data_IF_680192354772
#
_entry.id   IF_680192354772
#
_cell.length_a   1.000
_cell.length_b   1.000
_cell.length_c   1.000
_cell.angle_alpha   90.00
_cell.angle_beta   90.00
_cell.angle_gamma   90.00
#
_symmetry.space_group_name_H-M   'P 1'
#
loop_
_entity.id
_entity.type
_entity.pdbx_description
1 polymer ?
#
# COMPACT_ATOMS: atom_id res chain seq x y z
N UNK A 1 23.82 -19.18 -5.11
CA UNK A 1 22.32 -19.38 -4.40
C UNK A 1 21.79 -19.01 -4.70
N UNK A 2 20.48 -20.04 -4.91
CA UNK A 2 19.34 -19.54 -6.15
C UNK A 2 18.55 -18.49 -5.69
N UNK A 3 18.42 -17.49 -7.05
CA UNK A 3 17.08 -16.12 -6.96
C UNK A 3 16.45 -16.99 -6.39
N UNK A 4 15.25 -15.86 -5.44
CA UNK A 4 14.11 -15.79 -4.94
C UNK A 4 12.88 -15.12 -5.21
N UNK A 5 11.73 -15.04 -5.16
CA UNK A 5 11.04 -13.89 -5.11
C UNK A 5 10.25 -14.02 -4.13
N UNK A 6 10.33 -12.94 -3.24
CA UNK A 6 9.00 -12.98 -1.98
C UNK A 6 7.98 -11.95 -2.06
N UNK A 7 7.31 -12.63 -2.11
CA UNK A 7 5.82 -11.82 -1.94
C UNK A 7 5.42 -12.05 -0.43
N UNK A 8 5.37 -10.90 -0.02
CA UNK A 8 5.23 -10.51 1.45
C UNK A 8 3.68 -9.84 2.04
N UNK A 9 2.90 -10.92 2.68
CA UNK A 9 1.28 -10.39 2.90
C UNK A 9 0.80 -10.70 4.70
N UNK A 10 -0.50 -10.27 5.03
CA UNK A 10 -1.12 -10.57 5.67
C UNK A 10 -2.44 -11.37 5.34
N UNK A 11 -3.09 -11.51 6.47
CA UNK A 11 -4.27 -12.28 6.28
C UNK A 11 -5.46 -11.82 4.75
N UNK A 12 -5.73 -10.43 4.82
CA UNK A 12 -6.25 -10.00 3.76
C UNK A 12 -6.08 -9.96 2.42
N UNK A 13 -4.52 -10.24 2.42
CA UNK A 13 -4.13 -10.61 0.86
C UNK A 13 -3.54 -11.55 0.75
N UNK A 14 -3.90 -12.36 1.29
CA UNK A 14 -3.45 -13.73 1.29
C UNK A 14 -3.87 -14.28 -0.19
N UNK A 15 -4.80 -14.09 -0.39
CA UNK A 15 -5.30 -14.51 -2.18
C UNK A 15 -4.99 -14.41 -3.03
N UNK A 16 -4.66 -12.90 -3.04
CA UNK A 16 -3.75 -12.10 -4.15
C UNK A 16 -2.15 -12.32 -4.12
N UNK A 17 -1.32 -12.81 -2.97
CA UNK A 17 -0.57 -13.38 -2.74
C UNK A 17 -0.43 -14.54 -3.66
N UNK A 18 -1.04 -15.83 -3.01
CA UNK A 18 -1.39 -16.99 -3.70
C UNK A 18 -1.45 -16.71 -5.52
N UNK A 19 -2.17 -15.75 -5.77
CA UNK A 19 -2.68 -15.77 -7.39
C UNK A 19 -0.98 -15.33 -7.93
N UNK A 20 -0.66 -14.09 -6.93
CA UNK A 20 0.42 -13.46 -8.13
C UNK A 20 1.47 -14.96 -7.78
N UNK A 21 1.84 -15.62 -6.72
CA UNK A 21 2.96 -17.16 -6.98
C UNK A 21 2.56 -17.63 -7.87
N UNK A 22 0.97 -18.04 -8.59
CA UNK A 22 1.28 -18.62 -9.69
C UNK A 22 1.29 -18.02 -10.82
N UNK A 23 0.93 -16.98 -11.03
CA UNK A 23 0.97 -16.04 -12.00
C UNK A 23 2.68 -15.79 -12.00
N UNK A 24 3.42 -15.46 -11.62
CA UNK A 24 5.27 -15.64 -11.48
C UNK A 24 5.89 -16.89 -11.77
N UNK A 25 5.52 -18.04 -11.49
CA UNK A 25 5.73 -19.63 -11.98
C UNK A 25 5.05 -19.98 -13.33
N UNK A 26 3.85 -19.59 -13.90
CA UNK A 26 3.10 -19.74 -15.21
C UNK A 26 3.53 -18.61 -16.10
N UNK A 27 4.25 -17.74 -15.61
CA UNK A 27 4.40 -17.00 -16.93
C UNK A 27 5.89 -16.87 -17.33
N UNK A 28 7.48 -17.76 -16.01
CA UNK A 28 8.40 -17.97 -16.65
C UNK A 28 8.39 -19.32 -17.13
N UNK A 29 9.48 -19.41 -18.29
CA UNK A 29 9.67 -20.52 -19.29
C UNK A 29 11.22 -21.45 -18.02
N UNK A 30 11.55 -20.20 -17.38
CA UNK A 30 13.08 -20.48 -15.99
C UNK A 30 12.04 -20.94 -14.87
N UNK A 31 11.10 -21.17 -14.55
CA UNK A 31 10.55 -21.23 -13.27
C UNK A 31 10.92 -21.97 -12.32
N UNK A 32 12.13 -23.26 -13.18
CA UNK A 32 12.82 -24.16 -12.31
C UNK A 32 14.09 -23.46 -11.70
N UNK A 33 14.46 -22.03 -12.30
CA UNK A 33 15.88 -21.48 -12.01
C UNK A 33 15.73 -20.42 -10.84
N UNK A 34 14.45 -20.51 -10.35
CA UNK A 34 14.40 -19.56 -9.19
C UNK A 34 13.44 -20.22 -8.07
N UNK A 35 13.06 -19.48 -7.10
CA UNK A 35 11.86 -20.18 -5.98
C UNK A 35 11.42 -19.02 -5.81
N UNK A 36 9.40 -19.44 -5.49
CA UNK A 36 8.52 -17.87 -4.85
C UNK A 36 8.24 -18.30 -3.61
N UNK A 37 8.35 -17.54 -2.60
CA UNK A 37 8.11 -17.45 -0.89
C UNK A 37 7.32 -16.98 -0.79
N UNK A 38 6.11 -17.04 -0.07
CA UNK A 38 5.44 -16.40 0.79
C UNK A 38 5.35 -15.72 2.23
N UNK A 39 5.58 -14.49 2.71
CA UNK A 39 6.00 -14.55 3.50
C UNK A 39 4.99 -13.37 4.23
N UNK A 40 4.05 -14.12 5.58
CA UNK A 40 2.78 -14.08 6.30
C UNK A 40 3.47 -13.47 7.39
N UNK A 41 2.54 -12.02 7.77
CA UNK A 41 3.02 -11.45 8.75
C UNK A 41 2.83 -11.87 10.35
N UNK A 42 1.66 -12.92 10.24
CA UNK A 42 1.54 -13.47 11.49
C UNK A 42 2.83 -14.80 11.88
N UNK A 43 3.77 -14.49 10.33
CA UNK A 43 5.28 -15.65 11.11
C UNK A 43 5.84 -14.74 11.63
N UNK A 44 5.61 -14.01 11.53
CA UNK A 44 6.68 -12.70 12.57
C UNK A 44 6.29 -12.08 13.74
N UNK A 45 6.93 -12.36 15.18
CA UNK A 45 6.38 -12.59 16.13
C UNK A 45 6.48 -10.83 16.60
N UNK A 46 8.10 -10.71 16.03
CA UNK A 46 8.52 -9.19 16.27
C UNK A 46 7.36 -7.84 15.75
N UNK A 47 7.22 -8.04 14.95
CA UNK A 47 6.17 -7.42 14.10
C UNK A 47 4.38 -7.23 14.69
N UNK A 48 4.25 -8.76 14.45
CA UNK A 48 2.76 -9.04 14.42
C UNK A 48 2.26 -8.81 16.51
N UNK A 49 3.45 -8.82 16.98
CA UNK A 49 2.80 -8.51 18.85
C UNK A 49 2.81 -6.89 19.18
N UNK A 50 3.19 -6.31 17.92
CA UNK A 50 3.06 -4.91 17.76
C UNK A 50 1.53 -4.26 17.76
N UNK A 51 0.68 -4.90 17.52
CA UNK A 51 -0.78 -4.68 17.68
C UNK A 51 -1.45 -3.61 19.40
N UNK A 52 -1.81 -2.25 18.39
CA UNK A 52 -2.47 -1.31 19.30
C UNK A 52 -1.05 -0.39 19.35
N UNK A 53 0.26 -0.75 19.23
CA UNK A 53 1.72 -0.14 19.64
C UNK A 53 1.31 0.79 18.79
N UNK A 54 1.88 2.06 19.48
CA UNK A 54 2.46 3.62 18.63
C UNK A 54 3.70 3.04 18.17
N UNK A 55 3.46 3.64 16.67
CA UNK A 55 5.10 3.75 15.86
C UNK A 55 4.60 5.38 15.04
N UNK A 56 5.49 5.92 14.67
CA UNK A 56 6.17 7.33 13.79
C UNK A 56 5.64 7.05 12.41
N UNK A 57 4.65 7.73 11.65
CA UNK A 57 4.05 7.69 10.70
C UNK A 57 4.01 9.20 10.22
N UNK A 58 4.17 9.75 8.91
CA UNK A 58 4.66 11.07 8.58
C UNK A 58 4.62 11.90 10.03
N UNK A 59 5.50 11.90 11.08
CA UNK A 59 5.85 12.57 11.73
C UNK A 59 4.92 12.43 12.94
N UNK A 60 3.75 11.78 12.81
CA UNK A 60 2.66 11.81 13.66
C UNK A 60 2.40 10.27 14.52
N UNK A 61 2.21 9.63 15.87
CA UNK A 61 2.18 8.81 16.68
C UNK A 61 0.86 8.10 16.01
N UNK A 62 0.70 7.31 15.44
CA UNK A 62 -0.69 6.62 15.58
C UNK A 62 -0.70 4.82 15.67
N UNK A 63 -1.66 4.12 16.22
CA UNK A 63 -1.80 2.47 16.09
C UNK A 63 -1.19 1.80 15.51
N UNK A 64 -0.66 0.76 15.67
CA UNK A 64 0.02 -0.29 14.84
C UNK A 64 -1.57 -1.36 14.65
N UNK A 65 -1.71 -1.76 13.56
CA UNK A 65 -2.91 -3.07 13.32
C UNK A 65 -2.76 -3.63 12.22
N UNK A 66 -2.42 -4.81 12.77
CA UNK A 66 -2.22 -6.22 11.91
C UNK A 66 -3.14 -6.09 10.71
N UNK A 67 -4.66 -5.61 11.02
CA UNK A 67 -5.63 -5.92 9.73
C UNK A 67 -5.43 -4.94 9.03
N UNK A 68 -4.23 -3.56 9.01
CA UNK A 68 -4.04 -2.29 7.93
C UNK A 68 -3.90 -3.35 6.60
N UNK A 69 -3.96 -2.42 5.71
CA UNK A 69 -3.91 -3.32 4.30
C UNK A 69 -2.25 -3.32 3.84
N UNK A 70 -1.64 -2.17 4.66
CA UNK A 70 0.02 -2.38 4.44
C UNK A 70 0.94 -2.52 5.59
N UNK A 71 0.04 -3.53 6.72
CA UNK A 71 0.73 -3.78 7.88
C UNK A 71 2.10 -4.72 7.47
N UNK A 72 1.78 -5.41 6.25
CA UNK A 72 3.24 -6.77 5.77
C UNK A 72 3.57 -5.62 5.35
N UNK A 73 4.25 -4.54 4.82
CA UNK A 73 5.14 -3.60 4.13
C UNK A 73 5.90 -3.62 4.97
N UNK A 74 6.43 -4.00 6.09
CA UNK A 74 8.11 -3.81 6.82
C UNK A 74 8.61 -4.96 6.66
N UNK A 75 7.68 -6.21 6.18
CA UNK A 75 8.37 -7.30 5.84
C UNK A 75 9.68 -7.37 4.40
N UNK A 76 9.52 -6.61 3.60
CA UNK A 76 10.58 -6.14 2.24
C UNK A 76 11.48 -5.57 2.90
N UNK A 77 11.69 -5.51 4.45
CA UNK A 77 13.22 -5.40 4.55
C UNK A 77 13.97 -6.57 5.79
N UNK A 78 12.69 -7.50 5.70
CA UNK A 78 13.64 -8.66 6.33
C UNK A 78 14.32 -9.89 5.24
N UNK A 79 14.00 -9.61 3.70
CA UNK A 79 14.45 -10.41 2.53
C UNK A 79 15.74 -10.33 2.85
N UNK A 80 16.85 -9.60 2.60
CA UNK A 80 18.49 -10.17 2.39
C UNK A 80 18.31 -10.56 3.87
N UNK A 81 17.98 -11.07 5.02
CA UNK A 81 18.26 -11.51 6.25
C UNK A 81 18.13 -13.24 6.01
N UNK A 82 16.91 -13.66 5.49
CA UNK A 82 15.91 -14.54 4.66
C UNK A 82 16.96 -15.31 3.87
N UNK A 83 17.56 -14.36 3.38
CA UNK A 83 18.77 -15.00 1.97
C UNK A 83 20.17 -15.24 2.94
N UNK A 84 20.34 -15.52 4.16
CA UNK A 84 21.81 -15.25 4.48
C UNK A 84 22.52 -14.19 4.36
N UNK A 85 21.65 -12.65 3.68
CA UNK A 85 22.68 -11.71 3.14
C UNK A 85 23.64 -12.48 1.84
N UNK A 86 22.71 -13.13 1.39
CA UNK A 86 23.82 -13.81 0.00
C UNK A 86 22.72 -13.88 -1.22
N UNK A 87 23.31 -13.49 -2.92
CA UNK A 87 22.61 -13.66 -3.95
C UNK A 87 22.03 -12.73 -3.99
N UNK A 88 20.80 -13.07 -4.52
CA UNK A 88 19.94 -11.96 -5.70
C UNK A 88 18.50 -12.34 -4.86
N UNK A 89 17.51 -11.40 -4.35
CA UNK A 89 15.94 -11.76 -4.22
C UNK A 89 15.45 -10.38 -5.27
N UNK A 90 14.08 -11.09 -5.17
CA UNK A 90 12.69 -10.25 -5.82
C UNK A 90 11.88 -9.65 -4.67
N UNK A 91 11.25 -8.94 -4.10
CA UNK A 91 10.39 -8.42 -3.33
C UNK A 91 9.47 -7.74 -4.10
N UNK A 92 8.10 -8.33 -3.95
CA UNK A 92 6.74 -8.31 -4.57
C UNK A 92 6.14 -7.77 -3.45
N UNK A 93 4.83 -6.88 -3.62
CA UNK A 93 3.56 -6.83 -2.90
C UNK A 93 2.79 -8.10 -3.41
N UNK A 94 1.62 -7.98 -2.52
CA UNK A 94 0.72 -9.54 -2.79
C UNK A 94 -0.35 -8.78 -3.72
N UNK A 95 -0.95 -7.52 -4.11
CA UNK A 95 -1.41 -7.36 -5.62
C UNK A 95 -0.67 -6.84 -6.60
N UNK A 96 0.98 -7.68 -7.12
CA UNK A 96 1.72 -7.59 -7.86
C UNK A 96 1.40 -8.99 -9.01
N UNK A 97 1.23 -8.65 -9.98
CA UNK A 97 0.91 -10.02 -10.58
C UNK A 97 1.75 -9.90 -12.34
N UNK A 98 2.58 -11.32 -12.18
CA UNK A 98 3.47 -11.37 -13.37
C UNK A 98 2.59 -11.31 -15.00
N UNK A 99 2.92 -10.28 -15.52
CA UNK A 99 2.36 -10.80 -17.40
C UNK A 99 3.40 -11.35 -18.03
N UNK A 100 4.82 -10.49 -17.86
CA UNK A 100 5.66 -11.42 -18.45
C UNK A 100 6.88 -12.00 -17.73
N UNK A 101 7.55 -12.47 -18.11
CA UNK A 101 8.77 -13.78 -17.51
C UNK A 101 9.45 -12.52 -16.45
N UNK A 102 9.93 -12.87 -15.07
CA UNK A 102 10.08 -12.31 -14.17
C UNK A 102 11.65 -12.95 -14.46
N UNK A 103 11.88 -13.77 -14.96
CA UNK A 103 13.67 -14.26 -14.45
C UNK A 103 14.39 -13.16 -15.37
N UNK A 104 13.64 -12.57 -16.45
CA UNK A 104 14.47 -11.23 -17.25
C UNK A 104 14.98 -10.37 -16.22
N UNK A 105 14.16 -10.20 -15.00
CA UNK A 105 14.63 -9.04 -13.76
C UNK A 105 15.64 -9.89 -12.91
N UNK A 106 15.09 -11.08 -12.11
CA UNK A 106 16.19 -11.66 -11.54
C UNK A 106 17.51 -12.09 -12.03
N UNK A 107 17.80 -11.92 -13.48
CA UNK A 107 18.96 -11.71 -14.02
C UNK A 107 19.55 -10.84 -14.22
N UNK A 108 18.86 -9.73 -14.23
CA UNK A 108 19.45 -8.20 -14.84
C UNK A 108 20.93 -7.99 -14.22
N UNK A 109 21.54 -7.41 -14.93
CA UNK A 109 22.43 -6.64 -14.50
C UNK A 109 22.19 -5.62 -13.29
N UNK A 110 22.67 -5.45 -12.08
CA UNK A 110 22.29 -4.10 -11.30
C UNK A 110 23.73 -3.40 -11.28
N UNK A 111 24.47 -3.52 -12.06
CA UNK A 111 25.08 -1.97 -11.95
C UNK A 111 26.32 -1.61 -11.07
N UNK A 112 26.40 -3.11 -9.90
CA UNK A 112 26.76 -2.44 -8.57
C UNK A 112 25.84 -2.32 -7.62
N UNK A 113 24.54 -1.73 -8.08
CA UNK A 113 23.84 -1.12 -7.37
C UNK A 113 22.88 -2.41 -6.29
N UNK A 114 22.87 -1.42 -4.99
CA UNK A 114 22.38 -2.36 -3.81
C UNK A 114 20.84 -3.42 -4.13
N UNK A 115 19.79 -2.26 -4.78
CA UNK A 115 18.66 -1.91 -4.41
C UNK A 115 18.47 -1.45 -6.59
N UNK A 116 17.46 -2.33 -6.90
CA UNK A 116 17.00 -1.62 -8.29
C UNK A 116 15.30 -1.62 -7.85
N UNK A 117 14.92 -0.32 -7.98
CA UNK A 117 13.57 -0.56 -8.23
C UNK A 117 12.61 1.05 -8.50
N UNK A 118 11.55 1.24 -9.02
CA UNK A 118 10.75 2.57 -9.56
C UNK A 118 10.86 3.38 -8.81
N UNK A 119 11.31 4.41 -9.41
CA UNK A 119 11.37 6.04 -8.59
C UNK A 119 10.13 6.61 -8.93
N UNK A 120 9.59 7.31 -8.44
CA UNK A 120 8.16 8.07 -8.63
C UNK A 120 8.54 9.50 -8.32
N UNK A 121 7.94 10.45 -9.50
CA UNK A 121 7.96 11.65 -9.79
C UNK A 121 6.22 12.39 -9.36
N UNK A 122 5.93 12.68 -8.28
CA UNK A 122 4.33 13.36 -7.74
C UNK A 122 4.13 14.10 -8.65
N UNK A 123 3.00 14.40 -9.14
CA UNK A 123 3.00 15.82 -10.08
C UNK A 123 2.22 17.04 -9.04
N UNK A 124 2.12 16.47 -8.08
CA UNK A 124 1.23 16.87 -6.75
C UNK A 124 2.43 17.87 -6.34
N UNK A 125 3.33 17.87 -6.48
CA UNK A 125 4.55 18.74 -6.21
C UNK A 125 5.26 18.13 -4.68
N UNK A 126 4.88 16.90 -4.55
CA UNK A 126 5.40 15.89 -3.25
C UNK A 126 7.22 16.09 -3.62
N UNK A 127 8.00 15.50 -2.80
CA UNK A 127 9.21 15.15 -3.33
C UNK A 127 9.32 13.70 -3.84
N UNK A 128 10.07 13.78 -4.71
CA UNK A 128 10.22 12.05 -5.34
C UNK A 128 10.26 11.10 -4.32
N UNK A 129 10.55 9.68 -4.68
CA UNK A 129 10.34 8.63 -3.38
C UNK A 129 10.60 7.16 -4.71
N UNK A 130 10.91 6.26 -4.18
CA UNK A 130 11.25 5.03 -4.49
C UNK A 130 9.89 4.15 -4.36
N UNK A 131 9.12 3.43 -4.86
CA UNK A 131 8.29 2.69 -5.09
C UNK A 131 8.82 1.27 -4.50
N UNK A 132 9.16 0.87 -3.25
CA UNK A 132 9.42 -0.19 -2.62
C UNK A 132 8.64 -1.46 -2.76
N UNK A 133 7.46 -1.09 -3.26
CA UNK A 133 6.50 -2.63 -3.83
C UNK A 133 6.77 -3.61 -4.77
N UNK A 134 8.01 -3.26 -5.64
CA UNK A 134 8.62 -3.99 -6.42
C UNK A 134 10.26 -3.32 -5.94
N UNK A 135 11.25 -4.64 -5.56
CA UNK A 135 12.82 -4.15 -5.44
C UNK A 135 13.74 -5.50 -5.69
N UNK A 136 14.50 -5.38 -7.05
CA UNK A 136 16.06 -5.94 -7.16
C UNK A 136 16.80 -5.88 -5.70
N UNK A 137 16.88 -6.89 -5.60
CA UNK A 137 18.09 -6.62 -4.38
C UNK A 137 19.24 -7.79 -4.32
N UNK A 138 20.14 -6.97 -4.32
CA UNK A 138 21.37 -7.78 -4.17
C UNK A 138 21.91 -7.91 -2.83
N UNK A 139 21.52 -8.78 -1.90
CA UNK A 139 21.37 -8.50 -0.62
C UNK A 139 22.50 -9.40 -0.08
N UNK A 140 23.55 -9.03 -0.72
CA UNK A 140 25.01 -9.03 0.17
C UNK A 140 25.53 -7.76 0.32
N UNK A 141 24.91 -6.95 -0.56
CA UNK A 141 25.25 -5.10 0.02
C UNK A 141 23.80 -4.51 0.89
N UNK A 142 23.55 -5.42 1.10
CA UNK A 142 22.39 -5.10 2.37
C UNK A 142 22.13 -5.34 3.67
N UNK A 143 23.36 -6.02 4.28
CA UNK A 143 23.85 -6.78 5.48
C UNK A 143 23.85 -5.08 6.69
N UNK A 144 23.18 -4.22 6.36
CA UNK A 144 22.39 -3.11 7.71
C UNK A 144 21.00 -3.43 7.67
N UNK A 145 20.54 -4.09 6.35
CA UNK A 145 19.28 -4.01 6.98
C UNK A 145 18.63 -4.92 8.19
N UNK A 146 18.96 -4.68 9.50
CA UNK A 146 18.61 -5.98 10.89
C UNK A 146 17.46 -5.94 10.83
N UNK A 147 16.54 -7.00 10.71
CA UNK A 147 14.82 -6.56 10.92
C UNK A 147 14.53 -6.20 12.25
N UNK A 148 15.35 -7.25 13.28
CA UNK A 148 15.10 -6.43 14.56
C UNK A 148 14.68 -5.33 15.20
N UNK A 149 16.52 -4.73 14.72
CA UNK A 149 16.43 -3.51 14.78
C UNK A 149 15.70 -2.66 14.25
N UNK A 150 15.13 -2.56 13.32
CA UNK A 150 14.46 -1.58 12.64
C UNK A 150 13.24 -1.68 12.91
N UNK A 151 12.73 -3.11 13.24
CA UNK A 151 11.53 -2.85 14.08
C UNK A 151 11.50 -1.90 15.26
N UNK A 152 12.09 -2.34 16.38
CA UNK A 152 12.52 -2.00 17.47
C UNK A 152 12.42 -0.07 17.30
N UNK A 153 13.15 0.27 15.98
CA UNK A 153 13.49 1.77 15.86
C UNK A 153 12.05 2.37 15.45
N UNK A 154 11.46 1.87 14.36
CA UNK A 154 9.81 2.22 14.56
C UNK A 154 9.26 2.73 15.72
N UNK A 155 8.96 1.32 16.25
CA UNK A 155 8.61 1.65 17.73
C UNK A 155 8.97 2.49 18.73
N UNK A 156 9.95 2.24 19.13
CA UNK A 156 11.12 3.46 19.64
C UNK A 156 10.72 4.87 19.11
N UNK A 157 9.61 5.42 17.70
CA UNK A 157 10.24 6.95 17.61
C UNK A 157 11.77 6.85 16.84
N UNK A 158 12.61 6.10 16.99
CA UNK A 158 13.80 6.75 16.60
C UNK A 158 13.71 6.69 14.81
N UNK A 159 12.49 5.73 14.35
CA UNK A 159 12.54 5.99 12.66
C UNK A 159 11.13 5.77 12.07
N UNK A 160 10.84 6.76 10.94
CA UNK A 160 9.51 6.99 10.44
C UNK A 160 9.34 6.32 9.63
N UNK A 161 8.06 5.83 9.48
CA UNK A 161 7.22 4.41 8.93
C UNK A 161 7.74 4.85 7.05
N UNK A 162 7.02 6.13 6.72
CA UNK A 162 7.02 6.76 5.60
C UNK A 162 8.38 7.12 4.61
N UNK A 163 9.30 7.74 4.93
CA UNK A 163 11.05 7.68 4.69
C UNK A 163 11.33 6.40 4.65
N UNK A 164 11.50 5.55 5.41
CA UNK A 164 11.62 3.98 5.34
C UNK A 164 10.65 3.30 4.34
N UNK A 165 9.46 2.92 4.20
CA UNK A 165 9.12 2.03 3.16
C UNK A 165 9.12 2.87 1.67
N UNK A 166 9.86 4.14 1.76
CA UNK A 166 10.17 5.13 0.60
C UNK A 166 11.58 4.61 0.61
N UNK A 167 12.36 4.03 0.77
CA UNK A 167 14.04 4.16 0.83
C UNK A 167 14.37 5.02 0.91
N UNK A 168 14.08 6.23 1.51
CA UNK A 168 14.52 7.79 1.45
C UNK A 168 15.71 7.44 2.29
N UNK A 169 15.62 6.71 3.49
CA UNK A 169 16.94 6.54 4.37
C UNK A 169 18.08 5.59 3.58
N UNK A 170 17.89 4.97 2.47
CA UNK A 170 19.10 4.80 1.70
C UNK A 170 19.90 5.45 1.11
N UNK A 171 21.28 5.27 1.12
CA UNK A 171 21.84 6.28 0.59
C UNK A 171 21.73 5.92 -1.27
N UNK A 172 20.88 7.37 -1.83
CA UNK A 172 20.92 6.91 -3.76
C UNK A 172 21.37 6.86 -4.35
N UNK A 173 22.63 6.39 -4.47
CA UNK A 173 23.31 6.22 -5.22
C UNK A 173 23.97 4.74 -5.57
N UNK A 174 23.37 3.94 -4.22
CA UNK A 174 23.20 2.08 -4.11
C UNK A 174 21.72 1.76 -4.66
N UNK A 175 20.69 3.07 -5.07
CA UNK A 175 19.57 2.47 -5.69
C UNK A 175 19.48 2.89 -7.06
N UNK A 176 19.15 2.03 -7.97
CA UNK A 176 19.64 1.80 -9.19
C UNK A 176 17.88 1.95 -9.89
N UNK A 177 17.78 2.79 -11.34
CA UNK A 177 16.41 3.07 -11.54
C UNK A 177 15.82 1.13 -12.14
N UNK A 178 14.30 1.51 -12.25
CA UNK A 178 13.30 0.12 -12.70
C UNK A 178 12.59 0.58 -13.78
N UNK A 179 12.71 0.37 -14.85
CA UNK A 179 11.19 0.73 -15.71
C UNK A 179 9.82 0.49 -15.79
N UNK A 180 8.69 1.24 -15.33
CA UNK A 180 7.49 1.32 -15.35
C UNK A 180 6.89 -0.07 -15.25
N UNK A 181 7.44 -0.64 -16.94
CA UNK A 181 7.03 -1.94 -17.09
C UNK A 181 7.12 -2.87 -15.73
N UNK A 182 7.74 -2.98 -14.85
CA UNK A 182 8.62 -3.72 -13.87
C UNK A 182 7.44 -3.51 -12.78
N UNK A 183 6.80 -2.33 -12.36
CA UNK A 183 6.19 -1.99 -11.29
C UNK A 183 5.31 -1.29 -11.95
N UNK A 184 4.03 -2.07 -13.08
CA UNK A 184 3.22 -1.16 -13.72
C UNK A 184 1.60 -0.72 -13.09
N UNK A 185 1.73 0.53 -12.39
CA UNK A 185 0.21 0.98 -11.69
C UNK A 185 -0.57 1.07 -12.42
N UNK A 186 -1.56 0.07 -11.86
CA UNK A 186 -2.95 -0.12 -12.79
C UNK A 186 -3.12 -0.25 -14.12
N UNK A 187 -2.05 -0.03 -14.96
CA UNK A 187 -1.78 -0.80 -16.21
C UNK A 187 -1.35 -1.70 -16.89
N UNK A 188 -2.33 -2.06 -17.46
CA UNK A 188 -2.33 -3.57 -18.39
C UNK A 188 -1.84 -3.41 -19.73
N UNK A 189 -1.18 -3.73 -20.48
CA UNK A 189 -0.83 -3.72 -22.12
C UNK A 189 0.01 -4.06 -22.45
N UNK A 190 0.99 -4.27 -23.54
CA UNK A 190 1.72 -5.07 -24.15
C UNK A 190 3.16 -4.79 -24.08
N UNK A 191 3.26 -4.05 -22.75
CA UNK A 191 4.80 -3.89 -22.40
C UNK A 191 4.75 -4.32 -21.02
N UNK A 192 3.69 -4.44 -20.02
CA UNK A 192 3.78 -4.70 -19.04
C UNK A 192 3.89 -6.03 -18.24
N UNK A 193 5.29 -6.05 -17.62
CA UNK A 193 5.61 -7.41 -17.20
C UNK A 193 5.55 -7.71 -16.14
N UNK A 194 5.02 -6.67 -14.89
CA UNK A 194 4.32 -7.05 -13.72
C UNK A 194 3.30 -5.80 -13.55
N UNK A 195 2.18 -6.10 -13.35
CA UNK A 195 1.23 -5.52 -13.35
C UNK A 195 0.85 -5.43 -11.77
N UNK A 196 0.43 -3.93 -11.39
CA UNK A 196 0.55 -3.55 -9.71
C UNK A 196 -0.87 -3.14 -9.79
N UNK A 197 -1.75 -3.67 -8.91
CA UNK A 197 -3.28 -2.95 -8.74
C UNK A 197 -3.21 -2.24 -7.36
N UNK A 198 -3.00 -1.05 -7.75
CA UNK A 198 -1.96 -0.15 -6.39
C UNK A 198 -3.80 0.75 -5.86
N UNK A 199 -4.81 0.49 -6.73
CA UNK A 199 -5.60 1.47 -6.54
C UNK A 199 -6.57 1.21 -5.45
N UNK A 200 -6.28 2.13 -4.46
CA UNK A 200 -6.85 1.36 -3.16
C UNK A 200 -8.54 0.96 -3.13
N UNK A 201 -9.17 1.40 -3.99
CA UNK A 201 -10.60 1.32 -4.31
C UNK A 201 -10.88 0.43 -5.36
N UNK A 202 -10.29 0.33 -5.87
CA UNK A 202 -10.33 -0.52 -7.46
C UNK A 202 -9.76 -1.93 -7.58
N UNK A 203 -9.34 -2.28 -6.56
CA UNK A 203 -9.09 -4.05 -6.59
C UNK A 203 -9.94 -4.95 -7.00
N UNK A 204 -9.88 -5.42 -8.30
CA UNK A 204 -11.07 -5.85 -8.73
C UNK A 204 -11.51 -7.16 -8.31
N UNK A 205 -10.93 -7.91 -7.11
CA UNK A 205 -11.36 -9.19 -6.29
C UNK A 205 -11.88 -8.17 -5.21
N UNK A 206 -12.26 -7.21 -4.84
CA UNK A 206 -12.75 -6.60 -3.97
C UNK A 206 -14.41 -5.95 -4.51
N UNK A 207 -14.47 -5.30 -5.13
CA UNK A 207 -15.56 -5.10 -6.44
C UNK A 207 -16.67 -4.89 -5.55
N UNK A 208 -17.59 -4.09 -4.82
CA UNK A 208 -18.85 -4.29 -4.27
C UNK A 208 -18.51 -4.63 -2.83
N UNK A 209 -17.41 -4.62 -1.92
CA UNK A 209 -17.06 -5.09 -0.30
C UNK A 209 -17.07 -3.80 -0.48
N UNK A 210 -17.18 -3.37 1.40
CA UNK A 210 -16.84 -2.53 1.99
C UNK A 210 -15.24 -1.95 1.48
N UNK A 211 -15.36 -0.58 2.03
CA UNK A 211 -13.94 -0.20 2.38
C UNK A 211 -13.40 -0.24 3.92
N UNK A 212 -12.36 -1.42 3.43
CA UNK A 212 -11.72 -2.11 4.74
C UNK A 212 -10.24 -1.27 5.16
N UNK A 213 -10.11 -0.17 4.52
CA UNK A 213 -9.21 0.98 4.83
C UNK A 213 -9.71 2.37 5.78
N UNK A 214 -8.72 2.57 6.75
CA UNK A 214 -9.50 4.02 7.44
C UNK A 214 -8.40 5.63 5.80
N UNK A 215 -9.75 5.94 5.40
CA UNK A 215 -9.48 6.46 4.36
C UNK A 215 -8.65 8.16 5.41
N UNK A 216 -7.58 8.28 4.77
CA UNK A 216 -6.96 9.52 5.05
C UNK A 216 -7.99 10.56 5.55
N UNK A 217 -7.80 11.26 6.77
CA UNK A 217 -8.36 12.67 6.82
C UNK A 217 -8.02 13.70 6.04
N UNK A 218 -8.48 14.38 5.11
CA UNK A 218 -8.05 15.33 3.86
C UNK A 218 -7.90 16.12 4.96
N UNK A 219 -6.43 16.93 5.59
CA UNK A 219 -5.70 17.54 5.95
C UNK A 219 -6.73 18.76 5.13
N UNK A 220 -7.21 19.61 6.38
CA UNK A 220 -7.38 20.88 5.49
C UNK A 220 -6.49 21.42 5.15
N UNK A 221 -6.93 21.98 4.46
CA UNK A 221 -5.87 22.95 3.37
C UNK A 221 -5.44 23.78 4.11
N UNK A 222 -3.94 23.95 4.89
CA UNK A 222 -3.14 24.62 5.31
C UNK A 222 -3.37 26.24 4.64
N UNK A 223 -3.97 27.05 5.34
CA UNK A 223 -4.53 28.35 4.79
C UNK A 223 -3.37 28.93 4.26
N UNK A 224 -2.67 29.38 3.38
CA UNK A 224 -1.12 30.22 2.78
C UNK A 224 -1.11 31.13 4.22
N UNK A 225 0.83 31.08 4.85
CA UNK A 225 0.66 31.98 5.91
C UNK A 225 0.32 33.34 5.77
N UNK A 226 -0.50 33.52 6.73
CA UNK A 226 -1.21 35.25 6.68
C UNK A 226 0.44 36.05 5.30
N UNK A 227 -0.27 36.62 4.69
CA UNK A 227 0.49 37.82 4.37
C UNK A 227 0.38 38.89 5.76
N UNK A 228 2.17 39.41 5.80
CA UNK A 228 2.42 40.27 7.02
C UNK A 228 1.91 41.14 7.06
N UNK A 229 0.65 41.66 7.28
CA UNK A 229 -0.19 42.93 7.07
C UNK A 229 0.48 43.98 8.11
N UNK A 230 0.99 45.14 7.29
CA UNK A 230 1.39 46.26 8.22
C UNK A 230 0.77 46.73 9.52
N UNK A 231 1.78 46.74 10.53
CA UNK A 231 1.57 47.31 11.42
C UNK A 231 0.46 48.18 11.50
N UNK A 232 -0.86 48.03 12.39
CA UNK A 232 -1.36 49.31 12.46
C UNK A 232 -1.37 50.85 13.15
N UNK A 233 -1.73 51.29 12.27
CA UNK A 233 -1.07 52.84 12.40
C UNK A 233 -1.61 53.22 13.98
N UNK A 234 -1.51 54.45 14.48
CA UNK A 234 -2.12 54.71 15.92
C UNK A 234 -3.50 54.80 15.48
N UNK A 235 -4.06 55.14 14.80
CA UNK A 235 -5.64 55.50 14.19
C UNK A 235 -6.63 54.22 13.84
N UNK A 236 -5.78 52.96 14.17
CA UNK A 236 -6.31 51.94 13.64
C UNK A 236 -6.36 51.52 15.09
N UNK A 237 -5.97 51.72 15.88
CA UNK A 237 -5.81 51.17 17.77
C UNK A 237 -6.13 51.98 18.48
N UNK A 238 -6.35 53.30 18.01
CA UNK A 238 -7.79 54.34 19.02
C UNK A 238 -8.79 53.75 18.67
N UNK A 239 -9.65 53.33 17.35
CA UNK A 239 -10.28 53.44 16.48
C UNK A 239 -10.75 51.56 17.37
N UNK A 240 -9.99 50.82 17.60
CA UNK A 240 -10.41 49.68 18.09
C UNK A 240 -10.53 49.43 19.81
N UNK A 241 -10.09 50.56 20.16
CA UNK A 241 -10.25 51.20 22.05
C UNK A 241 -11.69 51.38 22.03
N UNK A 242 -12.33 52.34 20.60
CA UNK A 242 -13.49 53.29 21.58
C UNK A 242 -14.58 51.93 20.64
N UNK A 243 -14.44 51.21 20.21
CA UNK A 243 -15.59 49.96 19.77
C UNK A 243 -15.78 48.92 20.51
N UNK A 244 -14.48 48.55 21.35
CA UNK A 244 -14.55 47.49 22.68
C UNK A 244 -15.28 48.37 23.67
N UNK A 245 -14.84 50.08 24.36
CA UNK A 245 -15.67 50.55 24.97
C UNK A 245 -17.22 50.59 24.89
N UNK A 246 -17.56 51.03 23.39
CA UNK A 246 -18.67 50.75 23.16
C UNK A 246 -20.00 49.34 23.35
N UNK A 247 -19.00 48.59 23.14
CA UNK A 247 -19.60 46.92 23.31
C UNK A 247 -19.53 46.84 24.54
N UNK A 248 -18.60 46.88 25.77
CA UNK A 248 -18.95 47.32 27.06
C UNK A 248 -20.04 48.03 28.19
N UNK A 249 -20.25 48.72 26.96
CA UNK A 249 -21.88 49.81 27.86
C UNK A 249 -22.92 49.32 27.27
N UNK A 250 -22.92 48.20 26.48
CA UNK A 250 -24.55 48.37 25.84
C UNK A 250 -25.06 46.82 25.46
N UNK A 251 -24.29 45.76 26.22
CA UNK A 251 -25.34 44.67 25.55
C UNK A 251 -26.03 44.02 26.77
N UNK A 252 -27.23 43.73 26.65
CA UNK A 252 -28.00 42.91 27.42
C UNK A 252 -27.99 41.64 27.38
N UNK A 253 -28.81 41.33 28.96
CA UNK A 253 -28.31 40.00 29.19
C UNK A 253 -28.56 38.53 28.51
N UNK A 254 -27.82 37.60 28.43
CA UNK A 254 -27.80 36.21 26.93
C UNK A 254 -29.19 35.12 27.28
N UNK A 255 -30.04 36.07 26.98
CA UNK A 255 -31.42 34.76 26.85
C UNK A 255 -30.94 33.56 26.41
N UNK A 256 -31.12 32.58 27.16
CA UNK A 256 -30.95 31.32 27.56
C UNK A 256 -32.00 30.83 26.23
N UNK A 257 -31.48 30.44 25.14
CA UNK A 257 -31.85 29.97 23.71
C UNK A 257 -31.95 28.05 24.31
N UNK A 258 -33.21 27.82 24.87
CA UNK A 258 -33.15 26.10 24.09
C UNK A 258 -32.75 25.38 23.18
N UNK A 259 -31.56 24.93 22.99
CA UNK A 259 -30.47 24.46 21.99
C UNK A 259 -31.33 23.14 21.75
N UNK A 260 -32.37 23.17 20.65
CA UNK A 260 -32.70 22.25 19.74
C UNK A 260 -31.30 21.20 19.71
N UNK A 261 -31.63 20.38 19.58
CA UNK A 261 -30.51 19.13 19.29
C UNK A 261 -30.40 18.84 18.46
N UNK A 262 -29.62 19.21 17.30
CA UNK A 262 -29.73 18.73 15.80
C UNK A 262 -30.20 17.06 15.53
N UNK A 263 -30.83 16.80 14.37
CA UNK A 263 -30.95 15.60 13.96
C UNK A 263 -29.60 14.62 13.91
N UNK A 264 -29.80 13.47 14.16
CA UNK A 264 -28.90 12.13 14.15
C UNK A 264 -28.05 12.56 13.12
N UNK A 265 -27.51 13.08 12.18
CA UNK A 265 -26.91 12.42 11.25
C UNK A 265 -27.22 11.26 10.65
N UNK A 266 -28.13 11.28 9.18
CA UNK A 266 -28.77 9.70 8.63
C UNK A 266 -26.92 9.26 7.85
N UNK A 267 -27.30 7.85 8.69
CA UNK A 267 -26.00 7.10 8.23
C UNK A 267 -25.84 6.80 6.86
N UNK A 268 -24.90 7.56 6.38
CA UNK A 268 -24.13 7.33 4.72
C UNK A 268 -24.20 5.94 4.78
N UNK A 269 -24.98 5.08 3.60
CA UNK A 269 -24.32 3.24 3.42
C UNK A 269 -22.57 3.50 2.96
N UNK A 270 -22.46 2.78 3.63
CA UNK A 270 -20.77 2.56 3.54
C UNK A 270 -20.29 2.77 2.50
N UNK A 271 -18.79 3.40 2.09
CA UNK A 271 -18.15 3.47 0.89
C UNK A 271 -17.79 2.06 0.73
N UNK A 272 -17.85 1.61 -0.73
CA UNK A 272 -17.81 0.60 -1.45
C UNK A 272 -15.91 0.70 -2.47
N UNK A 273 -15.74 -0.89 -2.45
CA UNK A 273 -15.15 -1.05 -3.70
C UNK A 273 -15.06 -0.53 -4.50
N UNK A 274 -15.28 -0.20 -5.54
CA UNK A 274 -15.28 0.15 -7.33
C UNK A 274 -14.88 -0.98 -8.40
N UNK A 275 -15.97 -1.00 -9.18
CA UNK A 275 -14.99 -1.50 -10.58
C UNK A 275 -13.54 -1.31 -11.06
N UNK A 276 -12.97 -2.27 -11.58
CA UNK A 276 -11.39 -1.50 -12.08
C UNK A 276 -12.20 -0.80 -13.15
N UNK A 277 -11.80 0.53 -13.72
CA UNK A 277 -12.28 1.28 -14.93
C UNK A 277 -11.51 0.53 -16.10
N UNK A 278 -10.34 -0.72 -15.83
CA UNK A 278 -9.82 -1.53 -16.82
C UNK A 278 -10.51 -2.57 -16.69
N UNK A 279 -11.62 -3.25 -17.02
CA UNK A 279 -12.19 -4.38 -17.49
C UNK A 279 -11.28 -5.69 -17.52
N UNK A 280 -9.70 -5.15 -18.42
CA UNK A 280 -9.14 -6.59 -18.40
C UNK A 280 -7.96 -6.70 -17.69
N UNK A 281 -8.40 -6.09 -16.65
CA UNK A 281 -7.25 -6.22 -15.18
C UNK A 281 -8.60 -7.14 -14.26
N UNK A 282 -9.57 -7.31 -14.28
CA UNK A 282 -10.64 -7.71 -13.97
C UNK A 282 -10.87 -9.48 -14.27
N UNK A 283 -10.67 -9.50 -15.50
CA UNK A 283 -10.39 -10.43 -16.29
C UNK A 283 -8.99 -11.52 -16.29
N UNK A 284 -8.19 -10.50 -16.25
CA UNK A 284 -6.80 -11.20 -15.83
C UNK A 284 -6.72 -11.58 -14.54
N UNK A 285 -7.36 -11.16 -13.60
CA UNK A 285 -6.77 -11.57 -12.01
C UNK A 285 -7.67 -12.77 -12.10
N UNK A 286 -8.95 -12.73 -12.48
CA UNK A 286 -10.24 -13.78 -12.52
C UNK A 286 -9.75 -15.28 -13.36
N UNK A 287 -9.31 -14.78 -13.94
CA UNK A 287 -8.96 -16.21 -15.18
C UNK A 287 -7.67 -16.69 -14.18
N UNK A 288 -6.66 -16.25 -13.68
CA UNK A 288 -5.43 -16.63 -12.51
C UNK A 288 -5.70 -17.47 -11.62
N UNK A 289 -7.36 -16.60 -11.48
CA UNK A 289 -7.71 -17.06 -10.02
C UNK A 289 -8.37 -18.41 -10.65
N UNK A 290 -9.33 -18.58 -11.62
CA UNK A 290 -10.08 -19.87 -12.16
C UNK A 290 -8.50 -21.22 -12.31
N UNK A 291 -7.99 -20.79 -12.59
CA UNK A 291 -7.00 -21.52 -12.99
C UNK A 291 -5.84 -22.09 -11.58
N UNK A 292 -5.93 -21.32 -10.45
CA UNK A 292 -5.31 -21.67 -9.32
C UNK A 292 -6.43 -22.66 -8.60
N UNK A 293 -8.07 -22.30 -8.93
CA UNK A 293 -8.74 -23.17 -8.39
C UNK A 293 -8.63 -24.33 -9.15
N UNK A 294 -8.68 -24.44 -10.72
CA UNK A 294 -8.88 -25.66 -11.62
C UNK A 294 -7.56 -26.59 -11.45
N UNK A 295 -6.40 -26.38 -11.01
CA UNK A 295 -5.23 -27.13 -10.48
C UNK A 295 -4.95 -27.45 -9.06
N UNK A 296 -6.42 -26.92 -7.92
CA UNK A 296 -6.23 -27.18 -6.71
C UNK A 296 -5.42 -26.21 -5.23
N UNK A 297 -4.65 -25.15 -6.49
CA UNK A 297 -3.84 -24.28 -5.34
C UNK A 297 -4.38 -23.62 -4.66
N UNK A 298 -5.70 -23.39 -4.92
CA UNK A 298 -6.91 -22.58 -4.02
C UNK A 298 -7.76 -24.07 -4.13
N UNK A 299 -8.99 -23.69 -3.25
CA UNK A 299 -9.54 -24.79 -2.76
C UNK A 299 -11.64 -23.98 -2.89
N UNK A 300 -12.35 -24.40 -3.43
CA UNK A 300 -13.89 -24.23 -3.09
C UNK A 300 -13.61 -23.32 -1.89
N UNK A 301 -13.75 -24.46 -0.72
CA UNK A 301 -13.87 -23.75 0.77
C UNK A 301 -12.88 -22.96 0.87
N UNK A 302 -12.25 -22.75 0.80
CA UNK A 302 -10.81 -21.22 0.95
C UNK A 302 -11.26 -20.01 0.13
N UNK A 303 -11.73 -20.35 -0.89
CA UNK A 303 -12.52 -19.08 -1.64
C UNK A 303 -13.85 -18.83 -1.01
N UNK A 304 -14.34 -19.79 -0.37
CA UNK A 304 -15.79 -19.41 0.63
C UNK A 304 -15.41 -18.66 2.26
N UNK A 305 -14.14 -19.33 2.31
CA UNK A 305 -13.87 -18.52 4.01
C UNK A 305 -13.41 -17.31 3.38
N UNK A 306 -12.97 -16.89 2.40
CA UNK A 306 -12.47 -15.43 1.82
C UNK A 306 -13.18 -14.62 1.67
N UNK A 307 -14.36 -15.11 0.63
CA UNK A 307 -15.42 -14.43 0.64
C UNK A 307 -16.66 -13.82 2.05
N UNK A 308 -16.56 -15.13 2.97
CA UNK A 308 -17.22 -15.17 4.31
C UNK A 308 -16.23 -13.59 5.07
N UNK A 309 -14.81 -13.98 4.80
CA UNK A 309 -13.95 -12.89 5.61
C UNK A 309 -14.13 -11.14 4.93
N UNK A 310 -15.02 -10.95 3.81
CA UNK A 310 -14.95 -10.17 3.00
C UNK A 310 -13.72 -9.58 2.55
N UNK A 311 -12.73 -10.41 2.21
CA UNK A 311 -11.17 -10.71 1.08
C UNK A 311 -11.71 -10.76 -0.07
N UNK A 312 -12.99 -11.28 -0.59
CA UNK A 312 -13.40 -11.52 -1.77
C UNK A 312 -14.46 -11.58 -1.81
N UNK A 313 -14.85 -10.73 -3.24
CA UNK A 313 -15.93 -10.37 -3.75
C UNK A 313 -17.17 -11.71 -3.53
N UNK A 314 -18.27 -11.23 -3.02
CA UNK A 314 -19.67 -12.53 -3.04
C UNK A 314 -19.97 -13.32 -4.48
N UNK A 315 -19.60 -12.79 -5.73
CA UNK A 315 -19.96 -12.75 -6.78
C UNK A 315 -18.43 -13.49 -7.54
N UNK A 316 -17.81 -13.69 -6.78
CA UNK A 316 -16.30 -14.25 -7.41
C UNK A 316 -16.53 -15.70 -8.23
N UNK A 317 -17.09 -16.10 -8.16
CA UNK A 317 -17.40 -17.65 -9.06
C UNK A 317 -18.62 -17.42 -9.99
N UNK A 318 -19.43 -16.15 -10.09
CA UNK A 318 -19.85 -15.94 -11.07
C UNK A 318 -19.11 -15.25 -12.09
N UNK A 319 -18.37 -14.26 -11.56
CA UNK A 319 -17.29 -13.80 -12.62
C UNK A 319 -16.45 -14.88 -13.13
N UNK A 320 -15.70 -15.61 -12.87
CA UNK A 320 -15.02 -16.93 -13.06
C UNK A 320 -15.68 -17.49 -14.29
N UNK A 321 -16.92 -18.30 -14.07
CA UNK A 321 -17.88 -18.86 -14.91
C UNK A 321 -18.67 -18.17 -15.98
N UNK A 322 -18.48 -16.80 -16.30
CA UNK A 322 -18.58 -15.80 -16.92
C UNK A 322 -17.88 -15.69 -18.04
N UNK A 323 -16.40 -15.07 -17.49
CA UNK A 323 -15.03 -15.69 -17.95
C UNK A 323 -14.87 -16.82 -19.11
N UNK A 324 -14.97 -18.24 -18.61
CA UNK A 324 -14.84 -19.30 -18.98
C UNK A 324 -15.54 -19.99 -20.33
N UNK A 325 -16.54 -19.00 -19.88
CA UNK A 325 -17.88 -18.82 -21.22
C UNK A 325 -17.68 -18.15 -22.54
N UNK A 326 -17.07 -16.93 -21.74
CA UNK A 326 -16.26 -16.15 -22.77
C UNK A 326 -14.77 -16.48 -23.89
N UNK A 327 -13.80 -17.60 -23.23
CA UNK A 327 -12.99 -18.09 -24.11
C UNK A 327 -13.48 -18.78 -24.60
N UNK A 328 -14.48 -19.75 -24.55
CA UNK A 328 -14.84 -21.02 -25.59
C UNK A 328 -15.35 -20.40 -26.99
N UNK A 329 -15.66 -19.63 -27.04
CA UNK A 329 -16.03 -18.37 -28.66
C UNK A 329 -15.25 -18.04 -29.45
#
# INVERSE_FOLDING_TARGET
>A
MRPTVFIHTNDKQLLGATVAKYALQKKSQHRAEFDVQIIQLSDWPELYQREGQQYLREGAQVPWHNQDLQSFTPLRFLVPQLMGYQGRALVIDPDVFAVGDVYDLLKRDMQGKAIVCRQIFPQDGRPPYYASSVMLLDCAQLTHWQWADQIERLFSFEQDYRPWMSLLTEPSETIGPLEPEWNHFDTLNSETRLLHNTGRITQPWKTGLPIDFRPKKKRPKQAPPPVPTPAPTLKTQLKRLKATVKQWLGAPPPTQSTTATPPSPKAQPPAVYHPHPDPNQEAFFFGLLQECLDKGIVTEDFLQAEIARQHLRPDAFEVMGSLATSAAF
#
